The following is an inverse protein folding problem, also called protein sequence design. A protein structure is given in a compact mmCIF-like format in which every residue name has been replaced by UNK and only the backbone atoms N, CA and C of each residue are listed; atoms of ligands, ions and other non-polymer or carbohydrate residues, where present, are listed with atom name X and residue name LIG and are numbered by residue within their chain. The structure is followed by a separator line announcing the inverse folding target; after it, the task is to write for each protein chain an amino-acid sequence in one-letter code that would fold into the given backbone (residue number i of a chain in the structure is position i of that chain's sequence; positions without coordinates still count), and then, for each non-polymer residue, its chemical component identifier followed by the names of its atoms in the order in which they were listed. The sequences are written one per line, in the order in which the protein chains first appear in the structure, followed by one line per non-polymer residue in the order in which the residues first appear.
data_IF_392773240607
#
_entry.id   IF_392773240607
#
_cell.length_a   1.000
_cell.length_b   1.000
_cell.length_c   1.000
_cell.angle_alpha   90.00
_cell.angle_beta   90.00
_cell.angle_gamma   90.00
#
_symmetry.space_group_name_H-M   'P 1'
#
loop_
_entity.id
_entity.type
_entity.pdbx_description
1 polymer ?
#
# COMPACT_ATOMS: atom_id res chain seq x y z
N UNK A 1 7.47 -1.17 -11.58
CA UNK A 1 9.22 -0.77 -11.43
C UNK A 1 9.51 -0.12 -12.55
N UNK A 2 9.67 1.29 -12.86
CA UNK A 2 10.50 2.07 -13.51
C UNK A 2 11.70 2.05 -13.89
N UNK A 3 12.47 1.69 -14.69
CA UNK A 3 14.09 1.78 -15.16
C UNK A 3 14.23 2.86 -15.70
N UNK A 4 14.99 4.12 -15.01
CA UNK A 4 15.74 5.12 -16.07
C UNK A 4 16.84 5.53 -15.49
N UNK A 5 17.89 5.54 -16.09
CA UNK A 5 19.30 5.58 -16.12
C UNK A 5 19.08 7.63 -15.24
N UNK A 6 20.19 6.85 -14.42
CA UNK A 6 20.91 8.17 -13.17
C UNK A 6 19.59 8.43 -12.00
N UNK A 7 18.84 7.51 -12.31
CA UNK A 7 17.72 7.46 -11.10
C UNK A 7 18.48 6.18 -9.59
N UNK A 8 17.88 6.85 -8.77
CA UNK A 8 18.20 6.05 -7.89
C UNK A 8 17.68 6.65 -5.87
N UNK A 9 16.96 6.02 -5.62
CA UNK A 9 16.43 4.75 -5.70
C UNK A 9 15.92 4.76 -6.56
N UNK A 10 15.65 3.46 -7.47
CA UNK A 10 14.31 3.17 -8.43
C UNK A 10 13.28 3.66 -8.45
N UNK A 11 12.52 3.83 -8.67
CA UNK A 11 10.98 4.27 -8.86
C UNK A 11 9.83 2.83 -9.07
N UNK A 12 9.36 2.94 -7.73
CA UNK A 12 8.22 1.53 -7.86
C UNK A 12 6.77 2.23 -8.35
N UNK A 13 6.20 2.01 -9.04
CA UNK A 13 4.95 2.52 -10.09
C UNK A 13 3.99 0.80 -10.39
N UNK A 14 2.46 0.93 -9.92
CA UNK A 14 1.58 -0.15 -10.04
C UNK A 14 0.53 0.60 -11.06
N UNK A 15 0.19 -0.37 -11.97
CA UNK A 15 -0.95 0.34 -13.07
C UNK A 15 -2.64 -0.20 -11.70
N UNK A 16 -3.50 0.91 -11.64
CA UNK A 16 -4.83 1.29 -11.52
C UNK A 16 -5.68 1.06 -12.81
N UNK A 17 -6.56 0.75 -12.41
CA UNK A 17 -7.62 0.67 -13.56
C UNK A 17 -8.44 2.00 -12.99
N UNK A 18 -8.56 2.64 -12.65
CA UNK A 18 -9.22 4.23 -12.30
C UNK A 18 -8.02 5.41 -12.11
N UNK A 19 -7.06 5.23 -11.27
CA UNK A 19 -6.02 6.21 -11.23
C UNK A 19 -4.83 6.06 -12.89
N UNK A 20 -4.60 4.73 -12.97
CA UNK A 20 -4.04 5.07 -13.89
C UNK A 20 -2.46 4.04 -13.42
N UNK A 21 -1.54 5.09 -13.94
CA UNK A 21 0.10 4.31 -13.26
C UNK A 21 -0.16 5.18 -11.99
N UNK A 22 -0.01 4.34 -10.46
CA UNK A 22 0.38 5.03 -9.52
C UNK A 22 1.77 4.66 -8.34
N UNK A 23 2.37 6.28 -8.60
CA UNK A 23 3.51 6.03 -7.86
C UNK A 23 3.45 5.71 -6.37
N UNK A 24 4.47 4.46 -6.15
CA UNK A 24 4.92 4.26 -4.76
C UNK A 24 5.33 5.23 -4.03
N UNK A 25 5.74 5.67 -2.55
CA UNK A 25 6.44 6.22 -2.00
C UNK A 25 7.41 4.94 -1.10
N UNK A 26 7.75 4.24 -1.92
CA UNK A 26 9.02 2.72 -1.64
C UNK A 26 10.06 3.02 -2.62
N UNK A 27 11.08 2.37 -1.83
CA UNK A 27 12.05 1.47 -2.67
C UNK A 27 11.89 0.30 -3.35
N UNK A 28 12.79 -0.77 -3.87
CA UNK A 28 12.27 -2.03 -4.41
C UNK A 28 12.18 -2.83 -2.46
N UNK A 29 13.57 -2.65 -1.61
CA UNK A 29 13.35 -3.16 -0.86
C UNK A 29 12.18 -2.60 0.20
N UNK A 30 11.58 -1.48 0.36
CA UNK A 30 10.45 -1.23 0.94
C UNK A 30 9.02 -1.71 0.47
N UNK A 31 9.23 -1.62 -0.91
CA UNK A 31 8.11 -2.83 -1.39
C UNK A 31 7.93 -3.89 -1.02
N UNK A 32 8.85 -4.67 -0.86
CA UNK A 32 9.15 -6.86 -0.71
C UNK A 32 8.62 -6.27 1.20
N UNK A 33 9.26 -5.68 1.58
CA UNK A 33 8.81 -5.46 3.21
C UNK A 33 7.14 -5.24 3.50
N UNK A 34 6.60 -3.98 2.68
CA UNK A 34 5.55 -3.88 2.71
C UNK A 34 4.42 -4.77 1.94
N UNK A 35 4.24 -5.97 1.21
CA UNK A 35 4.17 -6.96 0.52
C UNK A 35 3.99 -7.91 1.91
N UNK A 36 5.51 -8.40 2.27
CA UNK A 36 5.39 -9.40 3.44
C UNK A 36 4.56 -8.84 4.75
N UNK A 37 4.44 -8.02 4.86
CA UNK A 37 3.48 -7.18 6.22
C UNK A 37 2.15 -7.54 6.20
N UNK A 38 2.38 -6.80 5.03
CA UNK A 38 0.15 -6.26 4.05
C UNK A 38 -0.05 -8.28 3.53
N UNK A 39 1.16 -9.19 3.27
CA UNK A 39 0.71 -10.45 2.72
C UNK A 39 0.14 -10.12 1.77
N UNK A 40 0.27 -9.58 0.98
CA UNK A 40 -0.28 -8.76 -0.33
C UNK A 40 -2.18 -8.46 -0.41
N UNK A 41 -2.59 -8.04 1.15
CA UNK A 41 -3.99 -8.06 0.87
C UNK A 41 -4.34 -6.82 -0.20
N UNK A 42 -5.35 -7.14 -1.03
CA UNK A 42 -5.78 -6.80 -1.93
C UNK A 42 -5.87 -4.59 -2.09
N UNK A 43 -5.26 -4.07 -3.27
CA UNK A 43 -5.18 -2.79 -2.99
C UNK A 43 -4.07 -1.69 -1.15
N UNK A 44 -2.93 -2.78 -0.81
CA UNK A 44 -2.00 -2.26 -0.06
C UNK A 44 -1.00 -1.79 -0.58
N UNK A 45 -0.77 -1.33 -1.60
CA UNK A 45 -0.14 -0.47 -2.36
C UNK A 45 -0.55 0.74 -1.96
N UNK A 46 -1.84 1.58 -2.15
CA UNK A 46 -2.45 2.54 -1.90
C UNK A 46 -2.03 3.39 -0.30
N UNK A 47 -1.79 2.22 0.60
CA UNK A 47 -1.21 2.85 1.40
C UNK A 47 0.36 3.69 1.68
N UNK A 48 0.97 3.66 0.89
CA UNK A 48 1.87 3.91 0.04
C UNK A 48 2.24 4.83 -0.95
N UNK A 49 1.26 5.02 -1.40
CA UNK A 49 0.72 6.48 -2.58
C UNK A 49 0.31 7.73 -1.92
N UNK A 50 0.34 8.45 -2.75
CA UNK A 50 -0.26 9.76 -2.37
C UNK A 50 -1.72 9.99 -3.37
N UNK A 51 -2.51 9.02 -2.86
CA UNK A 51 -3.78 9.32 -3.46
C UNK A 51 -4.76 9.41 -2.34
N UNK A 52 -6.25 9.51 -2.40
CA UNK A 52 -7.27 9.74 -1.74
C UNK A 52 -8.04 8.39 -1.74
N UNK A 53 -8.00 7.68 -0.11
CA UNK A 53 -8.96 6.62 -0.54
C UNK A 53 -10.55 7.12 -0.45
N UNK A 54 -11.13 8.13 0.04
CA UNK A 54 -12.43 8.21 0.24
C UNK A 54 -13.13 8.58 -0.46
N UNK A 55 -12.68 8.36 -2.21
CA UNK A 55 -13.20 8.44 -3.73
C UNK A 55 -14.17 6.93 -3.67
N UNK A 56 -14.82 6.92 -3.83
CA UNK A 56 -16.12 5.47 -4.42
C UNK A 56 -15.21 4.97 -5.47
N UNK A 57 -14.15 4.79 -6.27
CA UNK A 57 -13.44 4.22 -6.22
C UNK A 57 -12.68 2.93 -5.98
N UNK A 58 -12.10 3.61 -4.52
CA UNK A 58 -11.37 2.60 -4.17
C UNK A 58 -11.95 2.04 -2.84
N UNK A 59 -13.10 2.05 -2.73
CA UNK A 59 -14.04 1.18 -1.68
C UNK A 59 -13.57 0.27 -1.30
N UNK A 60 -13.62 -0.80 -2.26
CA UNK A 60 -13.16 -1.83 -1.99
C UNK A 60 -11.70 -2.36 -1.42
N UNK A 61 -10.92 -1.47 -2.20
CA UNK A 61 -9.73 -1.68 -1.49
C UNK A 61 -9.64 -0.76 0.04
N UNK A 62 -10.39 -0.36 0.30
CA UNK A 62 -10.45 0.58 1.54
C UNK A 62 -10.95 -1.14 2.44
N UNK A 63 -12.11 -1.35 1.94
CA UNK A 63 -12.83 -2.41 2.51
C UNK A 63 -11.59 -3.64 3.21
N UNK A 64 -11.02 -4.16 2.51
CA UNK A 64 -9.88 -5.16 2.20
C UNK A 64 -8.82 -4.45 3.70
N UNK A 65 -8.84 -3.48 2.81
CA UNK A 65 -7.27 -2.78 4.09
C UNK A 65 -7.88 -2.75 5.59
N UNK A 66 -9.40 -2.54 5.68
CA UNK A 66 -10.04 -2.68 6.97
C UNK A 66 -9.68 -3.35 7.69
N UNK A 67 -10.63 -4.62 7.07
CA UNK A 67 -10.36 -5.93 6.99
C UNK A 67 -8.99 -6.67 7.33
N UNK A 68 -8.17 -6.40 6.75
CA UNK A 68 -6.90 -6.89 7.15
C UNK A 68 -6.40 -6.31 8.39
N UNK A 69 -6.16 -4.71 8.89
CA UNK A 69 -6.08 -4.46 10.06
C UNK A 69 -6.72 -4.76 11.28
N UNK A 70 -7.80 -5.47 10.91
CA UNK A 70 -8.85 -6.26 11.96
C UNK A 70 -8.40 -7.24 11.99
N UNK A 71 -8.05 -8.00 11.13
CA UNK A 71 -7.46 -9.89 11.18
C UNK A 71 -6.16 -10.20 11.63
N UNK A 72 -5.67 -9.41 11.07
CA UNK A 72 -3.52 -9.77 11.04
C UNK A 72 -3.02 -9.90 12.15
N UNK A 73 -3.55 -8.45 12.99
CA UNK A 73 -3.00 -8.41 14.44
C UNK A 73 -3.08 -10.15 15.07
N UNK A 74 -4.81 -10.49 14.93
CA UNK A 74 -4.85 -11.99 15.43
C UNK A 74 -4.50 -12.90 15.41
N UNK A 75 -4.03 -12.47 13.84
CA UNK A 75 -3.52 -14.26 13.12
C UNK A 75 -1.79 -14.12 13.11
N UNK A 76 -1.04 -12.74 13.03
CA UNK A 76 0.13 -12.38 12.92
C UNK A 76 0.40 -11.83 14.28
N UNK A 77 0.32 -11.85 15.63
CA UNK A 77 0.47 -11.24 16.96
C UNK A 77 1.85 -10.20 16.89
N UNK A 78 3.34 -11.10 16.44
CA UNK A 78 4.24 -11.10 16.46
C UNK A 78 4.47 -9.81 15.43
N UNK A 79 3.40 -8.81 14.34
CA UNK A 79 3.69 -7.86 13.84
C UNK A 79 3.01 -6.52 14.18
N UNK A 80 3.82 -5.72 13.71
CA UNK A 80 3.25 -4.73 14.27
C UNK A 80 2.61 -4.18 12.93
N UNK A 81 1.04 -3.37 13.22
CA UNK A 81 0.43 -3.16 12.05
C UNK A 81 0.03 -1.28 12.49
N UNK A 82 0.76 -0.73 13.40
CA UNK A 82 0.31 0.58 13.57
C UNK A 82 0.47 1.36 12.60
N UNK A 83 1.70 1.35 12.38
CA UNK A 83 2.13 2.57 10.65
C UNK A 83 1.31 1.77 9.60
N UNK A 84 0.89 0.37 9.70
CA UNK A 84 -0.62 0.11 8.40
C UNK A 84 -1.67 1.40 8.42
N UNK A 85 -1.79 1.63 10.19
CA UNK A 85 -3.19 1.97 10.33
C UNK A 85 -3.36 3.57 9.83
N UNK A 86 -1.94 4.09 10.67
CA UNK A 86 -1.69 5.54 10.45
C UNK A 86 -1.47 5.86 8.94
N UNK A 87 -1.00 4.91 8.06
CA UNK A 87 -1.65 5.14 6.66
C UNK A 87 -2.41 5.36 5.81
N UNK A 88 -3.22 3.97 6.59
CA UNK A 88 -4.43 3.99 5.79
C UNK A 88 -5.76 5.56 6.51
N UNK A 89 -4.84 6.21 7.55
CA UNK A 89 -5.75 7.14 8.15
C UNK A 89 -5.37 8.59 7.55
N UNK A 90 -4.24 8.13 6.93
CA UNK A 90 -3.82 9.48 6.06
C UNK A 90 -3.96 9.87 4.93
N UNK A 91 -4.64 8.57 4.18
CA UNK A 91 -5.45 8.72 2.72
C UNK A 91 -7.29 8.53 3.27
N UNK A 92 -7.48 8.54 4.49
CA UNK A 92 -8.67 9.07 4.22
C UNK A 92 -9.29 10.90 4.39
#
# INVERSE_FOLDING_TARGET
MRIQRGVSPLEIWFHDRSDGPVRLDLDYCGYLEALVRTKGCFGWQYLFADVSLADHEHHHSLDNMRRMLEVFPKLFPEHDYTDLAERLNQRL
#
